data_IF_019875442145
#
_entry.id   IF_019875442145
#
_cell.length_a   1.000
_cell.length_b   1.000
_cell.length_c   1.000
_cell.angle_alpha   90.00
_cell.angle_beta   90.00
_cell.angle_gamma   90.00
#
_symmetry.space_group_name_H-M   'P 1'
#
loop_
_entity.id
_entity.type
_entity.pdbx_description
1 polymer ?
#
# COMPACT_ATOMS: atom_id res chain seq x y z
N UNK A 1 -9.49 3.12 -1.65
CA UNK A 1 -8.46 3.10 -2.73
C UNK A 1 -8.87 3.69 -4.16
N UNK A 2 -9.83 3.05 -4.96
CA UNK A 2 -10.69 3.50 -6.58
C UNK A 2 -10.18 5.01 -5.84
N UNK A 3 -11.80 5.33 -5.51
CA UNK A 3 -12.36 6.63 -4.81
C UNK A 3 -12.03 7.29 -4.06
N UNK A 4 -10.55 6.69 -3.09
CA UNK A 4 -10.23 7.81 -2.67
C UNK A 4 -8.84 8.04 -2.88
N UNK A 5 -7.73 7.46 -2.98
CA UNK A 5 -6.30 7.36 -3.15
C UNK A 5 -6.46 8.00 -4.46
N UNK A 6 -6.62 6.48 -5.39
CA UNK A 6 -6.10 7.17 -6.85
C UNK A 6 -6.94 8.15 -7.77
N UNK A 7 -8.11 8.52 -6.84
CA UNK A 7 -8.94 9.53 -7.46
C UNK A 7 -8.34 11.23 -6.89
N UNK A 8 -7.48 11.14 -5.97
CA UNK A 8 -6.89 11.92 -5.30
C UNK A 8 -6.07 12.26 -6.40
N UNK A 9 -4.92 11.14 -6.23
CA UNK A 9 -3.39 11.57 -7.21
C UNK A 9 -4.05 11.84 -8.72
N UNK A 10 -4.90 11.21 -9.70
CA UNK A 10 -5.68 11.45 -10.50
C UNK A 10 -6.11 13.24 -10.80
N UNK A 11 -7.26 13.54 -9.95
CA UNK A 11 -7.12 15.08 -9.47
C UNK A 11 -5.82 15.60 -9.58
N UNK A 12 -5.11 15.54 -8.58
CA UNK A 12 -3.93 15.99 -8.52
C UNK A 12 -3.04 16.19 -9.55
N UNK A 13 -2.81 15.11 -10.37
CA UNK A 13 -2.17 15.11 -11.52
C UNK A 13 -2.64 15.71 -13.02
N UNK A 14 -4.10 15.94 -12.52
CA UNK A 14 -4.92 16.05 -13.80
C UNK A 14 -4.84 15.40 -15.01
N UNK A 15 -5.08 14.30 -14.55
CA UNK A 15 -4.94 13.11 -15.55
C UNK A 15 -6.38 12.47 -15.63
N UNK A 16 -6.67 11.33 -16.62
CA UNK A 16 -7.74 11.31 -16.71
C UNK A 16 -7.34 9.63 -15.80
N UNK A 17 -8.33 8.32 -15.50
CA UNK A 17 -8.33 7.39 -15.61
C UNK A 17 -8.07 6.60 -16.28
N UNK A 18 -7.81 6.70 -17.65
CA UNK A 18 -7.30 6.03 -18.70
C UNK A 18 -5.86 6.61 -19.02
N UNK A 19 -5.34 7.66 -18.48
CA UNK A 19 -3.72 8.02 -18.15
C UNK A 19 -3.17 7.79 -16.68
N UNK A 20 -3.84 6.85 -15.81
CA UNK A 20 -3.55 6.28 -14.62
C UNK A 20 -2.42 5.46 -14.88
N UNK A 21 -1.37 5.85 -14.49
CA UNK A 21 0.01 5.18 -13.98
C UNK A 21 -0.05 3.29 -13.76
N UNK A 22 -1.22 3.60 -12.78
CA UNK A 22 -1.53 2.55 -11.90
C UNK A 22 -2.61 1.62 -12.87
N UNK A 23 -2.09 0.37 -12.60
CA UNK A 23 -3.68 -0.28 -13.26
C UNK A 23 -4.20 -0.69 -12.55
N UNK A 24 -5.32 -1.44 -13.05
CA UNK A 24 -6.37 -1.69 -12.32
C UNK A 24 -5.75 -3.41 -11.51
N UNK A 25 -4.83 -4.05 -12.53
CA UNK A 25 -4.04 -5.17 -11.88
C UNK A 25 -3.30 -4.85 -10.66
N UNK A 26 -1.95 -3.42 -10.75
CA UNK A 26 -1.49 -3.16 -9.84
C UNK A 26 -2.46 -3.17 -8.62
N UNK A 27 -3.58 -2.19 -8.48
CA UNK A 27 -3.94 -2.36 -7.38
C UNK A 27 -4.92 -3.08 -7.16
N UNK A 28 -5.48 -4.12 -7.40
CA UNK A 28 -6.32 -5.03 -7.11
C UNK A 28 -5.01 -6.07 -5.85
N UNK A 29 -3.36 -6.08 -6.51
CA UNK A 29 -2.49 -6.69 -6.42
C UNK A 29 -2.25 -6.00 -4.80
N UNK A 30 -2.37 -4.67 -4.34
CA UNK A 30 -1.82 -3.77 -3.54
C UNK A 30 -3.27 -4.16 -2.45
N UNK A 31 -4.31 -4.67 -2.85
CA UNK A 31 -5.65 -4.57 -2.19
C UNK A 31 -5.44 -6.09 -1.66
N UNK A 32 -5.10 -7.08 -2.47
CA UNK A 32 -4.45 -8.42 -2.05
C UNK A 32 -3.35 -8.47 -1.14
N UNK A 33 -2.47 -7.40 -1.01
CA UNK A 33 -1.25 -7.89 0.08
C UNK A 33 -1.62 -7.11 1.92
N UNK A 34 -3.01 -6.15 1.57
CA UNK A 34 -3.92 -5.36 2.71
C UNK A 34 -4.68 -6.72 3.58
N UNK A 35 -5.34 -7.09 2.58
CA UNK A 35 -5.92 -8.41 2.69
C UNK A 35 -5.65 -9.25 3.46
N UNK A 36 -4.11 -10.24 2.98
CA UNK A 36 -3.41 -11.01 3.74
C UNK A 36 -2.55 -10.56 4.82
N UNK A 37 -2.96 -9.56 4.98
CA UNK A 37 -2.49 -8.73 6.19
C UNK A 37 -0.51 -8.13 6.31
N UNK A 38 -0.57 -8.55 4.83
CA UNK A 38 1.34 -8.52 4.82
C UNK A 38 1.87 -7.16 4.90
N UNK A 39 0.31 -5.71 4.48
CA UNK A 39 0.83 -4.09 4.57
C UNK A 39 -0.49 -4.09 5.45
N UNK A 40 -0.33 -2.97 6.19
CA UNK A 40 -1.22 -1.78 7.07
C UNK A 40 -2.03 -1.29 5.91
N UNK A 41 -3.09 -0.66 6.12
CA UNK A 41 -3.48 0.14 5.33
C UNK A 41 -3.14 1.81 5.65
N UNK A 42 -2.19 1.89 6.25
CA UNK A 42 -1.28 3.42 6.21
C UNK A 42 -0.11 2.87 5.91
N UNK A 43 0.16 2.00 5.69
CA UNK A 43 1.47 1.44 4.63
C UNK A 43 0.86 1.35 2.81
N UNK A 44 0.00 1.00 2.78
CA UNK A 44 -0.65 0.69 1.17
C UNK A 44 -1.25 2.00 0.51
N UNK A 45 -1.45 3.26 1.41
CA UNK A 45 -1.13 4.57 1.01
C UNK A 45 -0.17 4.97 0.59
N UNK A 46 1.30 4.85 1.18
CA UNK A 46 2.79 5.00 0.69
C UNK A 46 2.76 4.41 -0.50
N UNK A 47 2.41 2.94 -0.42
CA UNK A 47 2.71 1.68 -1.61
C UNK A 47 2.07 2.63 -3.01
N UNK A 48 0.68 2.62 -2.70
CA UNK A 48 0.24 3.27 -4.20
C UNK A 48 1.13 4.66 -4.67
N UNK A 49 1.07 5.30 -3.92
CA UNK A 49 2.14 6.65 -4.33
C UNK A 49 3.26 6.11 -4.93
N UNK A 50 4.46 5.65 -4.53
CA UNK A 50 5.32 4.55 -4.84
C UNK A 50 4.89 3.92 -6.09
N UNK A 51 3.95 3.60 -6.63
CA UNK A 51 3.37 2.86 -7.90
C UNK A 51 2.72 3.69 -8.90
N UNK A 52 2.69 4.86 -8.58
CA UNK A 52 2.33 6.09 -9.23
C UNK A 52 3.17 7.00 -10.16
N UNK A 53 4.32 6.95 -8.90
CA UNK A 53 5.52 7.55 -9.41
C UNK A 53 6.72 6.76 -10.03
N UNK A 54 6.62 4.85 -10.12
CA UNK A 54 7.76 4.06 -10.42
C UNK A 54 7.24 3.49 -11.30
N UNK A 55 5.79 3.35 -11.50
CA UNK A 55 5.10 2.33 -12.28
C UNK A 55 5.05 1.07 -11.90
N UNK A 56 5.91 0.60 -10.91
CA UNK A 56 6.26 -0.75 -10.55
C UNK A 56 4.88 -1.35 -9.93
N UNK A 57 4.92 -2.60 -10.04
CA UNK A 57 3.50 -3.12 -8.92
C UNK A 57 3.92 -3.31 -6.87
N UNK A 58 2.96 -3.40 -6.57
CA UNK A 58 2.82 -3.32 -5.25
C UNK A 58 3.76 -4.17 -4.59
N UNK A 59 3.65 -5.19 -5.27
CA UNK A 59 4.30 -6.68 -4.48
C UNK A 59 6.14 -6.40 -4.44
N UNK A 60 6.58 -5.74 -5.26
CA UNK A 60 7.91 -5.19 -5.45
C UNK A 60 8.30 -4.24 -4.65
N UNK A 61 7.17 -2.89 -4.73
CA UNK A 61 7.80 -1.82 -4.06
C UNK A 61 7.67 -2.15 -2.45
N UNK A 62 6.51 -3.03 -1.92
CA UNK A 62 6.39 -3.86 -0.57
C UNK A 62 8.05 -4.69 -0.34
N UNK A 63 8.33 -5.35 -0.93
CA UNK A 63 9.68 -6.20 -0.94
C UNK A 63 10.76 -5.25 -1.08
N UNK A 64 10.97 -3.83 -1.83
CA UNK A 64 11.93 -3.13 -1.84
C UNK A 64 12.53 -1.98 -0.28
N UNK A 65 10.77 -1.56 0.03
CA UNK A 65 10.73 -1.07 0.59
C UNK A 65 10.75 -2.09 2.27
N UNK A 66 10.41 -3.05 2.10
CA UNK A 66 10.81 -3.95 3.44
C UNK A 66 9.35 -3.69 4.30
N UNK A 67 7.98 -3.23 3.62
CA UNK A 67 7.18 -2.42 4.29
C UNK A 67 6.26 -3.59 4.75
N UNK A 68 6.81 -5.15 4.93
CA UNK A 68 5.91 -5.79 5.36
C UNK A 68 5.35 -6.03 7.09
N UNK A 69 4.04 -6.01 7.29
CA UNK A 69 3.59 -5.33 8.81
C UNK A 69 4.39 -6.66 9.43
N UNK A 70 5.01 -6.59 10.32
CA UNK A 70 5.75 -7.36 11.33
C UNK A 70 4.48 -6.81 12.48
N UNK A 71 3.33 -7.93 12.53
CA UNK A 71 2.21 -8.03 13.50
C UNK A 71 2.38 -9.25 14.42
N UNK A 72 4.11 -8.80 15.56
CA UNK A 72 4.01 -9.69 16.10
C UNK A 72 3.86 -9.08 17.55
N UNK A 73 2.35 -8.84 17.00
CA UNK A 73 1.51 -8.62 18.39
C UNK A 73 1.70 -9.19 20.00
N UNK A 74 2.57 -10.35 19.63
CA UNK A 74 3.03 -11.46 20.62
C UNK A 74 4.36 -10.34 21.44
N UNK A 75 5.00 -9.92 20.79
CA UNK A 75 6.16 -9.61 21.28
C UNK A 75 6.11 -7.81 22.72
N UNK A 76 4.68 -7.36 22.54
CA UNK A 76 4.02 -6.33 22.89
C UNK A 76 3.61 -6.19 24.63
N UNK A 77 2.86 -7.34 23.84
CA UNK A 77 2.30 -7.96 25.27
C UNK A 77 3.57 -8.28 26.53
N UNK A 78 4.68 -9.10 26.37
CA UNK A 78 5.51 -9.34 27.03
C UNK A 78 6.19 -8.08 27.77
N UNK A 79 6.56 -7.26 27.38
CA UNK A 79 6.58 -6.03 27.56
C UNK A 79 5.62 -5.24 28.53
N UNK A 80 4.40 -5.22 28.60
CA UNK A 80 3.46 -4.42 29.64
C UNK A 80 3.36 -5.64 30.38
N UNK A 81 3.65 -6.98 30.95
CA UNK A 81 3.32 -7.85 31.80
C UNK A 81 4.22 -7.93 32.81
N UNK A 82 5.81 -6.86 32.78
CA UNK A 82 6.56 -7.02 33.13
C UNK A 82 6.90 -5.56 33.97
N UNK A 83 5.47 -4.92 34.16
CA UNK A 83 5.88 -3.34 35.35
C UNK A 83 4.33 -3.97 36.14
#
# INVERSE_FOLDING_TARGET
WMLGDLSKMINESGLTFAESKVSPENLAGMIALIDKGTISGKIAKKVIVSMWESGKDADTIVKEEGLVQITDTGAIEEIVKQV
#
